data_IF_916727162827
#
_entry.id   IF_916727162827
#
_cell.length_a   1.000
_cell.length_b   1.000
_cell.length_c   1.000
_cell.angle_alpha   90.00
_cell.angle_beta   90.00
_cell.angle_gamma   90.00
#
_symmetry.space_group_name_H-M   'P 1'
#
loop_
_entity.id
_entity.type
_entity.pdbx_description
1 polymer ?
#
# COMPACT_ATOMS: atom_id res chain seq x y z
N UNK A 1 27.21 -11.36 -34.99
CA UNK A 1 27.57 -12.73 -35.53
C UNK A 1 28.96 -13.06 -34.20
N UNK A 2 28.85 -14.13 -33.30
CA UNK A 2 30.03 -14.19 -32.29
C UNK A 2 30.34 -15.39 -33.07
N UNK A 3 32.00 -15.06 -32.94
CA UNK A 3 33.02 -16.42 -34.06
C UNK A 3 33.39 -16.75 -32.24
N UNK A 4 34.57 -18.20 -32.72
CA UNK A 4 35.16 -18.49 -31.75
C UNK A 4 36.13 -19.24 -32.56
N UNK A 5 37.20 -18.82 -32.15
CA UNK A 5 38.45 -19.40 -32.76
C UNK A 5 39.58 -20.50 -31.93
N UNK A 6 39.78 -21.74 -32.15
CA UNK A 6 40.48 -22.65 -31.75
C UNK A 6 41.48 -23.14 -32.84
N UNK A 7 42.92 -23.12 -31.92
CA UNK A 7 44.51 -23.65 -32.80
C UNK A 7 44.24 -24.76 -32.44
N UNK A 8 44.56 -25.37 -33.61
CA UNK A 8 44.87 -27.04 -33.85
C UNK A 8 46.12 -27.16 -33.34
N UNK A 9 46.21 -28.50 -32.73
CA UNK A 9 47.69 -28.80 -32.34
C UNK A 9 48.02 -30.04 -33.06
N UNK A 10 49.65 -29.69 -33.05
CA UNK A 10 50.62 -30.47 -34.01
C UNK A 10 51.11 -31.14 -33.25
N UNK A 11 51.08 -32.85 -33.67
CA UNK A 11 51.77 -33.85 -33.26
C UNK A 11 52.33 -34.66 -34.20
N UNK A 12 53.52 -34.12 -34.80
CA UNK A 12 54.55 -33.71 -35.90
C UNK A 12 54.15 -34.38 -37.15
N UNK A 13 53.02 -35.29 -37.28
CA UNK A 13 52.66 -35.67 -38.55
C UNK A 13 51.07 -35.66 -39.14
N UNK A 14 50.18 -35.59 -37.50
CA UNK A 14 49.10 -35.45 -37.81
C UNK A 14 48.42 -34.23 -37.20
N UNK A 15 47.61 -33.28 -37.10
CA UNK A 15 47.21 -32.47 -37.12
C UNK A 15 45.53 -33.17 -36.03
N UNK A 16 45.20 -32.32 -34.98
CA UNK A 16 44.40 -32.71 -34.34
C UNK A 16 43.63 -31.43 -33.15
N UNK A 17 42.25 -31.47 -33.02
CA UNK A 17 42.09 -30.99 -32.08
C UNK A 17 40.60 -31.38 -32.00
N UNK A 18 40.63 -32.09 -30.16
CA UNK A 18 39.47 -32.38 -29.47
C UNK A 18 38.67 -31.39 -28.73
N UNK A 19 36.93 -31.11 -29.36
CA UNK A 19 36.17 -30.18 -28.76
C UNK A 19 35.58 -30.63 -27.84
N UNK A 20 35.90 -30.58 -26.81
CA UNK A 20 35.09 -30.60 -25.36
C UNK A 20 34.22 -29.36 -24.93
N UNK A 21 33.23 -29.63 -25.71
CA UNK A 21 31.82 -28.36 -25.50
C UNK A 21 31.25 -28.25 -24.44
N UNK A 22 31.07 -29.55 -23.55
CA UNK A 22 31.15 -29.06 -22.08
C UNK A 22 32.01 -28.48 -21.34
N UNK A 23 33.21 -28.51 -20.92
CA UNK A 23 34.64 -28.18 -21.11
C UNK A 23 33.95 -26.46 -21.30
N UNK A 24 33.98 -26.42 -22.24
CA UNK A 24 34.01 -25.13 -23.80
C UNK A 24 32.64 -23.87 -23.57
N UNK A 25 31.74 -24.70 -22.47
CA UNK A 25 30.26 -24.11 -22.39
C UNK A 25 30.43 -22.64 -21.82
N UNK A 26 31.40 -22.04 -21.41
CA UNK A 26 31.58 -20.93 -20.61
C UNK A 26 32.41 -19.96 -21.71
N UNK A 27 33.39 -20.36 -22.32
CA UNK A 27 33.62 -19.57 -23.92
C UNK A 27 32.79 -19.69 -24.89
N UNK A 28 31.84 -20.53 -25.09
CA UNK A 28 30.27 -20.27 -26.04
C UNK A 28 29.59 -19.36 -25.18
N UNK A 29 29.48 -18.79 -24.08
CA UNK A 29 28.16 -17.65 -23.16
C UNK A 29 27.49 -18.49 -23.22
N UNK A 30 27.31 -20.01 -23.16
CA UNK A 30 25.99 -20.83 -22.77
C UNK A 30 24.87 -20.52 -23.84
N UNK A 31 25.64 -20.48 -25.53
CA UNK A 31 24.34 -19.94 -26.59
C UNK A 31 23.85 -21.54 -27.12
N UNK A 32 22.86 -21.82 -26.97
CA UNK A 32 22.53 -22.94 -28.00
C UNK A 32 21.97 -22.28 -29.51
N UNK A 33 22.40 -23.33 -29.83
CA UNK A 33 21.98 -22.81 -31.95
C UNK A 33 23.04 -23.67 -32.47
N UNK A 34 23.06 -23.43 -33.75
CA UNK A 34 23.49 -23.75 -34.92
C UNK A 34 24.73 -22.65 -35.53
N UNK A 35 26.36 -23.78 -35.17
CA UNK A 35 27.00 -23.53 -35.19
C UNK A 35 27.88 -24.31 -36.36
N UNK A 36 28.05 -22.95 -37.12
CA UNK A 36 28.73 -23.43 -38.55
C UNK A 36 30.67 -23.35 -38.21
N UNK A 37 31.09 -25.15 -38.63
CA UNK A 37 32.74 -25.51 -38.69
C UNK A 37 33.16 -24.67 -39.53
N UNK A 38 34.22 -23.99 -39.50
CA UNK A 38 35.23 -23.47 -40.86
C UNK A 38 36.59 -23.94 -40.67
N UNK A 39 37.34 -24.42 -41.31
CA UNK A 39 38.51 -24.76 -41.29
C UNK A 39 39.63 -23.84 -41.98
N UNK A 40 40.57 -22.95 -41.19
CA UNK A 40 40.91 -22.33 -42.07
C UNK A 40 42.53 -22.19 -42.00
N UNK A 41 43.81 -22.73 -43.13
CA UNK A 41 44.52 -22.92 -43.27
C UNK A 41 45.77 -21.44 -43.70
N UNK A 42 46.21 -21.44 -43.43
CA UNK A 42 47.46 -20.50 -44.25
C UNK A 42 48.81 -19.86 -43.28
N UNK A 43 49.90 -19.63 -44.15
CA UNK A 43 51.07 -19.25 -43.61
C UNK A 43 51.67 -18.45 -44.50
N UNK A 44 52.29 -17.75 -44.52
CA UNK A 44 53.29 -16.71 -45.62
C UNK A 44 53.79 -16.90 -46.60
N UNK A 45 54.14 -18.13 -45.88
CA UNK A 45 55.24 -18.69 -47.53
C UNK A 45 54.26 -19.97 -48.56
N UNK A 46 52.57 -20.20 -48.18
CA UNK A 46 52.23 -21.28 -48.59
C UNK A 46 51.66 -20.24 -49.78
N UNK A 47 51.61 -20.47 -50.91
CA UNK A 47 51.10 -20.00 -52.46
C UNK A 47 48.99 -19.60 -52.06
N UNK A 48 48.91 -21.01 -51.57
CA UNK A 48 46.91 -21.11 -51.19
C UNK A 48 46.88 -21.03 -50.30
N UNK A 49 46.19 -20.47 -49.06
CA UNK A 49 45.54 -20.30 -48.04
C UNK A 49 44.05 -20.52 -48.49
N UNK A 50 43.50 -21.52 -47.47
CA UNK A 50 42.33 -21.90 -47.76
C UNK A 50 41.86 -21.52 -46.21
N UNK A 51 39.87 -21.29 -46.92
CA UNK A 51 39.26 -21.33 -45.59
C UNK A 51 37.94 -22.67 -46.47
N UNK A 52 37.40 -23.67 -45.56
CA UNK A 52 36.98 -24.69 -45.91
C UNK A 52 35.73 -24.54 -44.59
N UNK A 53 34.30 -24.79 -45.17
CA UNK A 53 33.60 -24.61 -44.10
C UNK A 53 33.30 -27.06 -44.45
N UNK A 54 33.77 -27.30 -43.02
CA UNK A 54 33.45 -28.76 -43.23
C UNK A 54 31.69 -29.11 -42.64
N UNK A 55 31.63 -28.32 -42.41
CA UNK A 55 29.62 -28.66 -41.77
C UNK A 55 29.23 -27.56 -40.49
N UNK A 56 28.04 -28.27 -40.15
CA UNK A 56 27.45 -27.58 -38.87
C UNK A 56 27.35 -28.73 -37.72
N UNK A 57 27.42 -28.02 -36.58
CA UNK A 57 26.75 -28.61 -35.49
C UNK A 57 25.74 -27.80 -34.86
N UNK A 58 25.04 -28.42 -33.86
CA UNK A 58 23.76 -27.63 -33.73
C UNK A 58 24.07 -28.42 -31.77
N UNK A 59 24.32 -26.98 -31.50
CA UNK A 59 24.80 -27.21 -29.37
C UNK A 59 23.40 -26.97 -28.95
N UNK A 60 23.39 -27.40 -27.81
CA UNK A 60 22.27 -27.17 -27.13
C UNK A 60 22.60 -27.15 -25.40
N UNK A 61 23.05 -25.70 -24.98
CA UNK A 61 23.70 -25.68 -23.37
C UNK A 61 22.34 -24.76 -22.59
N UNK A 62 22.55 -25.72 -21.54
CA UNK A 62 21.78 -25.39 -20.08
C UNK A 62 21.92 -23.89 -19.88
N UNK A 63 20.67 -23.71 -19.61
CA UNK A 63 20.40 -21.89 -18.79
C UNK A 63 21.86 -21.55 -18.12
N UNK A 64 22.09 -20.30 -18.63
CA UNK A 64 23.02 -19.45 -18.09
C UNK A 64 23.49 -19.17 -16.78
N UNK A 65 24.29 -19.37 -15.64
CA UNK A 65 23.87 -19.15 -14.55
C UNK A 65 24.01 -17.69 -14.37
N UNK A 66 23.43 -16.77 -13.27
CA UNK A 66 23.53 -15.47 -13.04
C UNK A 66 24.76 -14.69 -13.15
N UNK A 67 25.59 -15.30 -12.89
CA UNK A 67 27.54 -14.94 -12.83
C UNK A 67 28.07 -15.36 -14.14
N UNK A 68 27.43 -16.11 -15.35
CA UNK A 68 28.11 -16.42 -16.45
C UNK A 68 28.85 -14.97 -17.00
N UNK A 69 29.65 -15.02 -17.85
CA UNK A 69 30.29 -14.38 -18.50
C UNK A 69 29.24 -14.18 -19.79
N UNK A 70 28.64 -13.07 -19.86
CA UNK A 70 28.14 -12.32 -20.71
C UNK A 70 28.96 -12.38 -22.08
N UNK A 71 28.05 -12.85 -23.68
CA UNK A 71 28.79 -12.76 -25.07
C UNK A 71 28.47 -10.89 -24.86
N UNK A 72 30.02 -10.86 -25.95
CA UNK A 72 30.59 -9.59 -26.17
C UNK A 72 28.74 -9.09 -26.82
N UNK A 73 28.76 -7.56 -26.63
CA UNK A 73 27.61 -7.00 -27.34
C UNK A 73 27.51 -7.16 -28.80
N UNK A 74 26.86 -7.71 -29.62
CA UNK A 74 27.26 -7.66 -31.38
C UNK A 74 27.17 -5.98 -31.21
N UNK A 75 28.16 -5.67 -32.88
CA UNK A 75 28.20 -4.05 -32.57
C UNK A 75 26.81 -3.53 -33.47
N UNK A 76 26.20 -3.03 -32.60
CA UNK A 76 25.29 -2.28 -32.12
C UNK A 76 25.17 -1.20 -33.02
N UNK A 77 24.47 -0.91 -34.05
CA UNK A 77 24.38 0.09 -34.54
C UNK A 77 24.42 1.52 -33.95
N UNK A 78 25.27 2.52 -33.75
CA UNK A 78 25.90 3.59 -33.18
C UNK A 78 24.20 4.18 -32.60
N UNK A 79 23.32 4.11 -33.78
CA UNK A 79 22.84 5.24 -33.62
C UNK A 79 21.12 4.35 -32.98
N UNK A 80 21.18 3.30 -32.60
CA UNK A 80 20.08 2.96 -31.68
C UNK A 80 19.69 2.81 -30.27
N UNK A 81 21.20 3.19 -29.53
CA UNK A 81 21.63 4.05 -28.52
C UNK A 81 20.64 4.97 -28.07
N UNK A 82 19.99 6.09 -29.25
CA UNK A 82 19.69 6.85 -28.83
C UNK A 82 17.71 6.81 -28.94
N UNK A 83 17.35 5.79 -28.98
CA UNK A 83 16.00 5.20 -29.22
C UNK A 83 15.37 5.90 -28.07
N UNK A 84 13.96 5.92 -27.92
CA UNK A 84 13.11 5.99 -26.53
C UNK A 84 13.00 4.64 -26.52
N UNK A 85 13.43 4.52 -24.77
CA UNK A 85 13.53 3.80 -23.96
C UNK A 85 11.48 3.29 -23.24
N UNK A 86 11.36 1.97 -23.04
CA UNK A 86 10.08 1.40 -23.08
C UNK A 86 9.62 2.30 -22.04
N UNK A 87 7.70 2.83 -22.24
CA UNK A 87 7.77 4.19 -20.63
C UNK A 87 7.53 2.80 -19.50
N UNK A 88 8.06 3.66 -18.66
CA UNK A 88 7.74 2.93 -16.93
C UNK A 88 6.22 3.32 -16.65
N UNK A 89 5.16 2.30 -16.28
CA UNK A 89 3.70 2.36 -15.88
C UNK A 89 3.90 2.39 -14.34
N UNK A 90 3.67 2.88 -13.55
CA UNK A 90 3.54 3.10 -12.13
C UNK A 90 2.39 2.18 -11.59
N UNK A 91 2.36 1.45 -11.43
CA UNK A 91 1.04 0.51 -10.65
C UNK A 91 1.04 0.99 -9.32
N UNK A 92 -0.39 1.58 -9.00
CA UNK A 92 -0.77 1.58 -7.86
C UNK A 92 -1.60 0.42 -7.37
N UNK A 93 -1.42 0.63 -5.64
CA UNK A 93 -1.59 -0.55 -4.80
C UNK A 93 -3.79 -0.49 -5.36
N UNK A 94 -3.82 -1.36 -5.41
CA UNK A 94 -5.70 -2.16 -5.42
C UNK A 94 -6.07 -1.72 -4.16
N UNK A 95 -7.32 -0.58 -4.13
CA UNK A 95 -7.74 -0.25 -2.94
C UNK A 95 -8.11 -1.62 -1.76
N UNK A 96 -8.62 -1.88 -1.02
CA UNK A 96 -8.91 -2.76 -0.03
C UNK A 96 -10.29 -2.64 -0.12
N UNK A 97 -10.43 -4.33 -0.49
CA UNK A 97 -12.08 -4.86 -0.48
C UNK A 97 -13.04 -4.44 0.41
N UNK A 98 -13.89 -3.53 0.47
CA UNK A 98 -14.69 -2.78 1.01
C UNK A 98 -16.55 -4.44 2.12
N UNK A 99 -16.73 -4.34 2.98
CA UNK A 99 -17.70 -5.74 3.52
C UNK A 99 -19.28 -4.54 2.54
N UNK A 100 -19.67 -6.06 2.69
CA UNK A 100 -21.14 -6.15 2.18
C UNK A 100 -22.02 -4.98 2.64
N UNK A 101 -22.74 -4.55 2.00
CA UNK A 101 -23.60 -3.41 3.03
C UNK A 101 -24.76 -4.11 3.36
N UNK A 102 -25.37 -5.22 3.18
CA UNK A 102 -25.97 -5.82 4.03
C UNK A 102 -25.79 -6.00 5.39
N UNK A 103 -24.39 -6.43 5.44
CA UNK A 103 -23.66 -6.71 6.85
C UNK A 103 -23.37 -5.59 7.74
N UNK A 104 -23.77 -4.80 7.00
CA UNK A 104 -22.87 -3.09 7.53
C UNK A 104 -24.46 -3.08 8.01
N UNK A 105 -25.62 -2.91 7.65
CA UNK A 105 -26.83 -2.45 7.95
C UNK A 105 -27.85 -3.16 8.75
N UNK A 106 -27.11 -4.89 9.17
CA UNK A 106 -27.42 -5.58 9.94
C UNK A 106 -26.68 -5.33 10.97
N UNK A 107 -25.89 -5.33 11.57
CA UNK A 107 -24.93 -4.75 12.52
C UNK A 107 -25.30 -3.08 13.00
N UNK A 108 -26.38 -1.78 12.25
CA UNK A 108 -26.63 -0.86 12.77
C UNK A 108 -28.11 -1.00 13.06
N UNK A 109 -29.19 -2.14 12.54
CA UNK A 109 -29.97 -2.57 13.29
C UNK A 109 -29.72 -2.74 14.65
N UNK A 110 -28.26 -3.79 14.68
CA UNK A 110 -28.35 -4.41 15.89
C UNK A 110 -27.53 -3.61 17.16
N UNK A 111 -27.04 -2.23 16.59
CA UNK A 111 -26.50 -1.67 18.19
C UNK A 111 -27.08 -0.62 18.34
N UNK A 112 -28.76 -0.51 17.20
CA UNK A 112 -29.67 0.04 17.77
C UNK A 112 -30.97 -0.21 18.53
N UNK A 113 -30.85 -1.76 18.55
CA UNK A 113 -31.78 -2.34 19.13
C UNK A 113 -31.64 -2.33 20.73
N UNK A 114 -30.43 -2.06 21.30
CA UNK A 114 -30.48 -2.04 22.87
C UNK A 114 -30.98 -0.26 23.57
N UNK A 115 -30.73 0.40 22.28
CA UNK A 115 -31.23 1.81 22.67
C UNK A 115 -32.73 2.15 22.67
N UNK A 116 -33.08 1.18 21.52
CA UNK A 116 -34.95 1.56 21.45
C UNK A 116 -35.58 0.54 22.95
N UNK A 117 -34.72 -0.50 23.22
CA UNK A 117 -34.97 -1.57 24.38
C UNK A 117 -34.63 -0.31 25.80
N UNK A 118 -33.84 0.52 25.55
CA UNK A 118 -33.62 1.04 26.67
C UNK A 118 -35.20 2.52 27.07
N UNK A 119 -35.16 2.83 25.80
CA UNK A 119 -36.44 3.90 25.52
C UNK A 119 -37.68 3.64 25.93
N UNK A 120 -37.85 1.90 25.62
CA UNK A 120 -39.10 1.51 26.00
C UNK A 120 -39.20 0.88 27.65
N UNK A 121 -37.84 0.58 28.12
CA UNK A 121 -37.57 0.74 29.71
C UNK A 121 -38.09 2.10 30.44
N UNK A 122 -37.53 2.52 30.05
CA UNK A 122 -37.73 4.23 30.31
C UNK A 122 -39.54 4.57 30.86
N UNK A 123 -40.31 4.27 29.50
CA UNK A 123 -41.81 4.66 29.54
C UNK A 123 -42.48 3.11 30.10
N UNK A 124 -41.87 2.20 30.14
CA UNK A 124 -42.24 0.78 31.55
C UNK A 124 -42.03 1.60 32.74
N UNK A 125 -41.15 1.87 33.01
CA UNK A 125 -40.72 2.58 34.18
C UNK A 125 -41.67 3.55 34.71
N UNK A 126 -41.89 4.59 33.84
CA UNK A 126 -42.51 5.90 34.51
C UNK A 126 -41.83 7.11 34.23
N UNK A 127 -40.74 6.97 34.18
CA UNK A 127 -40.02 8.33 34.05
C UNK A 127 -40.25 9.01 33.71
N UNK A 128 -39.86 10.60 34.72
CA UNK A 128 -41.30 11.41 34.42
C UNK A 128 -40.27 12.50 34.51
N UNK A 129 -40.36 13.96 34.36
CA UNK A 129 -39.59 15.44 34.04
C UNK A 129 -40.38 16.08 35.72
N UNK A 130 -41.27 15.24 36.14
CA UNK A 130 -41.76 16.34 37.52
C UNK A 130 -41.42 17.58 38.14
N UNK A 131 -39.48 16.91 38.62
CA UNK A 131 -38.51 17.11 39.36
C UNK A 131 -38.18 18.45 38.42
N UNK A 132 -38.79 18.87 37.80
CA UNK A 132 -38.41 20.26 36.66
C UNK A 132 -37.96 21.57 37.49
N UNK A 133 -37.79 22.50 37.28
CA UNK A 133 -37.99 23.48 38.61
C UNK A 133 -38.77 24.54 37.61
N UNK A 134 -40.36 24.94 38.47
CA UNK A 134 -41.31 25.22 37.94
C UNK A 134 -41.48 26.79 38.32
N UNK A 135 -40.07 27.37 38.97
CA UNK A 135 -40.22 28.76 39.30
C UNK A 135 -38.88 29.62 38.53
N UNK A 136 -39.38 30.28 37.68
CA UNK A 136 -39.21 31.02 36.56
C UNK A 136 -37.64 31.56 36.46
N UNK A 137 -37.11 31.77 37.50
CA UNK A 137 -35.05 31.88 37.47
C UNK A 137 -34.90 30.54 37.43
N UNK A 138 -34.87 29.49 38.19
CA UNK A 138 -34.08 28.08 38.40
C UNK A 138 -34.75 27.66 36.77
N UNK A 139 -35.53 27.49 35.94
CA UNK A 139 -36.73 27.36 35.00
C UNK A 139 -35.30 27.60 34.29
N UNK A 140 -35.39 28.56 34.06
CA UNK A 140 -34.33 29.26 32.74
C UNK A 140 -32.98 28.73 32.80
N UNK A 141 -32.27 28.99 34.17
CA UNK A 141 -30.89 28.14 34.64
C UNK A 141 -31.02 26.74 33.80
N UNK A 142 -32.00 25.75 34.44
CA UNK A 142 -32.18 24.67 34.07
C UNK A 142 -32.32 24.35 32.37
N UNK A 143 -33.24 25.75 31.78
CA UNK A 143 -33.19 25.52 30.52
C UNK A 143 -31.70 25.58 29.88
N UNK A 144 -31.34 26.60 30.00
CA UNK A 144 -29.45 27.38 29.55
C UNK A 144 -28.43 25.80 29.89
N UNK A 145 -28.50 24.99 31.10
CA UNK A 145 -27.62 24.10 31.15
C UNK A 145 -27.90 22.97 30.26
N UNK A 146 -29.08 22.45 29.83
CA UNK A 146 -29.36 21.25 29.49
C UNK A 146 -29.24 22.11 27.94
N UNK A 147 -29.60 23.09 27.41
CA UNK A 147 -29.57 23.49 25.78
C UNK A 147 -27.93 23.53 25.86
N UNK A 148 -26.83 24.20 26.95
CA UNK A 148 -25.88 24.34 26.48
C UNK A 148 -24.63 23.02 26.88
N UNK A 149 -25.59 21.72 27.44
CA UNK A 149 -25.05 20.36 27.41
C UNK A 149 -25.10 19.88 25.70
N UNK A 150 -26.29 20.15 24.93
CA UNK A 150 -26.72 19.76 23.85
C UNK A 150 -26.23 20.11 22.94
N UNK A 151 -25.59 21.70 23.09
CA UNK A 151 -24.56 22.70 21.71
C UNK A 151 -23.69 22.34 22.49
N UNK A 152 -22.97 21.60 23.10
CA UNK A 152 -21.55 20.82 23.22
C UNK A 152 -21.74 19.58 22.20
N UNK A 153 -22.76 18.36 22.58
CA UNK A 153 -22.62 17.47 22.22
C UNK A 153 -22.95 17.61 20.40
N UNK A 154 -23.93 18.94 20.00
CA UNK A 154 -23.75 19.26 18.43
C UNK A 154 -22.43 19.72 18.17
N UNK A 155 -21.60 20.53 18.96
CA UNK A 155 -20.25 20.55 18.38
C UNK A 155 -19.54 19.54 18.18
N UNK A 156 -19.43 18.74 19.24
CA UNK A 156 -18.75 17.02 18.78
C UNK A 156 -19.20 16.74 17.54
N UNK A 157 -20.14 16.33 17.53
CA UNK A 157 -20.21 16.31 16.08
C UNK A 157 -20.31 16.98 14.54
N UNK A 158 -20.71 18.51 15.29
CA UNK A 158 -20.12 19.41 13.95
C UNK A 158 -18.18 19.14 14.00
N UNK A 159 -17.65 19.26 15.06
CA UNK A 159 -16.21 18.34 15.53
C UNK A 159 -15.76 17.18 14.16
N UNK A 160 -15.97 15.90 14.33
CA UNK A 160 -16.42 15.04 13.74
C UNK A 160 -16.60 15.13 11.86
N UNK A 161 -17.83 15.96 12.13
CA UNK A 161 -17.89 16.45 10.67
C UNK A 161 -16.89 17.08 9.72
N UNK A 162 -16.87 18.42 10.49
CA UNK A 162 -15.64 19.79 9.45
C UNK A 162 -15.04 20.12 10.27
N UNK A 163 -15.32 20.40 11.95
CA UNK A 163 -14.40 21.49 12.18
C UNK A 163 -12.93 21.41 12.48
N UNK A 164 -11.89 22.24 12.76
CA UNK A 164 -10.60 21.94 13.33
C UNK A 164 -10.85 21.88 14.53
N UNK A 165 -9.40 21.29 15.34
CA UNK A 165 -9.30 21.13 16.43
C UNK A 165 -9.06 22.09 17.51
N UNK A 166 -8.38 23.44 17.00
CA UNK A 166 -8.51 25.16 17.40
C UNK A 166 -9.90 25.39 17.36
N UNK A 167 -10.59 25.53 16.15
CA UNK A 167 -11.89 26.03 16.21
C UNK A 167 -12.59 25.59 17.36
N UNK A 168 -12.79 24.25 17.62
CA UNK A 168 -13.46 23.58 18.15
C UNK A 168 -12.98 23.53 19.79
N UNK A 169 -11.76 23.63 20.10
CA UNK A 169 -11.44 23.75 21.46
C UNK A 169 -11.61 25.47 21.68
N UNK A 170 -11.43 26.55 20.99
CA UNK A 170 -12.15 28.12 21.11
C UNK A 170 -13.78 27.85 21.64
N UNK A 171 -14.06 27.58 20.59
CA UNK A 171 -15.64 27.09 20.82
C UNK A 171 -15.89 26.35 22.47
N UNK A 172 -15.69 25.02 22.55
CA UNK A 172 -15.81 24.37 23.99
C UNK A 172 -15.04 25.26 24.94
N UNK A 173 -13.89 25.93 24.91
CA UNK A 173 -13.41 26.66 26.20
C UNK A 173 -14.70 28.05 26.39
N UNK A 174 -15.46 28.98 25.73
CA UNK A 174 -16.15 29.56 26.11
C UNK A 174 -17.96 29.15 25.76
N UNK A 175 -18.04 27.57 25.47
CA UNK A 175 -19.23 26.62 26.58
C UNK A 175 -18.90 26.68 27.41
N UNK A 176 -17.92 26.22 27.43
CA UNK A 176 -17.50 25.45 28.84
C UNK A 176 -17.26 25.91 29.96
N UNK A 177 -17.09 27.67 29.61
CA UNK A 177 -17.00 29.08 30.79
C UNK A 177 -18.62 28.91 31.08
N UNK A 178 -19.50 28.98 29.85
CA UNK A 178 -20.57 29.36 30.86
C UNK A 178 -21.52 28.14 30.83
N UNK A 179 -21.14 26.76 30.43
CA UNK A 179 -21.92 25.75 31.08
C UNK A 179 -21.58 25.82 33.01
N UNK A 180 -20.21 25.96 33.18
CA UNK A 180 -19.93 25.88 34.70
C UNK A 180 -20.57 27.38 35.55
N UNK A 181 -20.99 28.01 34.80
CA UNK A 181 -21.52 29.24 35.50
C UNK A 181 -23.05 28.58 36.18
N UNK A 182 -23.89 28.18 34.47
CA UNK A 182 -25.07 28.18 34.39
C UNK A 182 -25.18 26.93 35.45
N UNK A 183 -24.58 25.60 35.11
CA UNK A 183 -24.95 24.70 35.94
C UNK A 183 -24.36 24.37 37.37
N UNK A 184 -23.18 25.24 38.05
CA UNK A 184 -23.27 25.84 39.26
C UNK A 184 -24.34 26.28 39.97
N UNK A 185 -25.21 27.56 39.44
CA UNK A 185 -26.47 28.33 39.50
C UNK A 185 -27.12 27.05 39.93
N UNK A 186 -27.74 26.15 38.80
CA UNK A 186 -28.73 25.46 38.92
C UNK A 186 -28.70 24.01 39.95
N UNK A 187 -27.22 23.20 40.13
CA UNK A 187 -27.21 22.45 40.82
C UNK A 187 -26.74 22.84 42.17
N UNK A 188 -26.51 24.01 42.93
CA UNK A 188 -26.71 24.68 43.94
C UNK A 188 -28.10 25.13 44.16
N UNK A 189 -29.08 25.56 43.31
CA UNK A 189 -30.40 25.57 44.01
C UNK A 189 -31.10 24.16 43.98
N UNK A 190 -30.56 23.15 43.24
CA UNK A 190 -31.08 21.93 43.60
C UNK A 190 -30.91 20.76 44.88
N UNK A 191 -29.93 21.12 45.66
CA UNK A 191 -28.85 20.96 46.75
C UNK A 191 -29.64 22.16 48.05
N UNK A 192 -30.00 23.03 47.45
CA UNK A 192 -30.54 23.53 49.00
C UNK A 192 -32.16 23.55 49.01
N UNK A 193 -32.57 22.91 47.78
CA UNK A 193 -33.92 22.75 47.56
C UNK A 193 -34.01 21.18 48.52
N UNK A 194 -33.11 20.16 48.35
CA UNK A 194 -33.10 18.90 48.95
C UNK A 194 -32.67 19.39 50.15
N UNK A 195 -32.02 20.04 50.71
CA UNK A 195 -31.51 19.97 52.03
C UNK A 195 -32.50 20.56 52.87
N UNK A 196 -33.40 21.98 52.08
CA UNK A 196 -34.78 22.05 53.08
C UNK A 196 -35.73 21.39 53.03
N UNK A 197 -36.16 20.15 52.20
CA UNK A 197 -36.58 19.23 52.21
C UNK A 197 -36.54 17.79 52.91
N UNK A 198 -35.39 17.77 53.61
CA UNK A 198 -34.63 16.65 54.46
C UNK A 198 -34.79 17.50 56.00
N UNK A 199 -34.84 18.37 55.93
CA UNK A 199 -34.83 19.27 57.32
C UNK A 199 -36.24 19.60 57.60
N UNK A 200 -37.53 19.08 56.42
CA UNK A 200 -38.89 19.68 56.96
C UNK A 200 -38.96 18.48 57.42
#
# INVERSE_FOLDING_TARGET
>A
MIEHIFLVGNSGKKFEIILDFLGLVEKLFYLSGKYDIELTVGDTVMENSFLRLLGHVELDFPEAPEKAARPPTPPVDPYSRYGPKAEINHIFRVPEKRPAQELFLAFLGLILLPFIGFLVGLLRLGVNLKNFPSSTVPATFAILFHGGIAAVLLLYVLFWLKLDLFTTLKALGFLGAFLLFVGHRILSHLAHTSAKLKSA
#
